data_IF_978617764021
#
_entry.id   IF_978617764021
#
_cell.length_a   1.000
_cell.length_b   1.000
_cell.length_c   1.000
_cell.angle_alpha   90.00
_cell.angle_beta   90.00
_cell.angle_gamma   90.00
#
_symmetry.space_group_name_H-M   'P 1'
#
loop_
_entity.id
_entity.type
_entity.pdbx_description
1 polymer ?
#
# COMPACT_ATOMS: atom_id res chain seq x y z
N UNK A 1 21.97 2.84 -11.86
CA UNK A 1 20.31 2.66 -12.65
C UNK A 1 20.44 4.25 -12.88
N UNK A 2 19.29 4.38 -13.66
CA UNK A 2 18.76 5.71 -14.39
C UNK A 2 17.36 6.04 -13.45
N UNK A 3 17.21 6.90 -13.10
CA UNK A 3 15.96 7.45 -12.12
C UNK A 3 14.51 6.96 -12.94
N UNK A 4 13.67 6.26 -12.82
CA UNK A 4 12.51 5.94 -13.04
C UNK A 4 11.55 7.30 -13.09
N UNK A 5 10.89 7.91 -14.41
CA UNK A 5 10.25 8.78 -14.61
C UNK A 5 8.77 8.56 -14.21
N UNK A 6 8.26 9.28 -13.14
CA UNK A 6 6.99 8.52 -12.17
C UNK A 6 5.97 9.04 -13.29
N UNK A 7 4.70 8.64 -14.01
CA UNK A 7 3.53 8.74 -14.81
C UNK A 7 3.00 9.63 -13.96
N UNK A 8 2.18 10.30 -15.08
CA UNK A 8 1.37 11.38 -14.29
C UNK A 8 -0.24 10.45 -13.64
N UNK A 9 0.17 9.45 -13.25
CA UNK A 9 -1.10 8.68 -12.90
C UNK A 9 -0.55 8.26 -11.45
N UNK A 10 0.06 8.75 -11.19
CA UNK A 10 0.96 7.98 -10.03
C UNK A 10 0.32 7.67 -8.36
N UNK A 11 -1.58 8.24 -8.39
CA UNK A 11 -1.63 8.45 -7.52
C UNK A 11 -3.26 7.92 -7.73
N UNK A 12 -3.75 7.62 -8.56
CA UNK A 12 -4.93 7.19 -9.30
C UNK A 12 -5.60 6.65 -7.88
N UNK A 13 -7.29 6.65 -7.46
CA UNK A 13 -7.82 5.72 -6.89
C UNK A 13 -7.96 4.25 -7.09
N UNK A 14 -7.18 3.45 -6.70
CA UNK A 14 -7.88 1.75 -8.16
C UNK A 14 -8.55 1.22 -6.79
N UNK A 15 -9.60 -0.03 -7.32
CA UNK A 15 -9.97 -0.87 -7.06
C UNK A 15 -9.60 -1.86 -7.05
N UNK A 16 -9.45 -2.61 -5.94
CA UNK A 16 -8.26 -3.42 -5.26
C UNK A 16 -8.45 -4.74 -5.21
N UNK A 17 -8.50 -5.76 -6.21
CA UNK A 17 -7.98 -7.17 -5.26
C UNK A 17 -7.77 -7.82 -3.86
N UNK A 18 -8.29 -8.44 -2.91
CA UNK A 18 -7.03 -8.99 -1.90
C UNK A 18 -7.47 -10.17 -1.71
N UNK A 19 -6.46 -10.86 -1.50
CA UNK A 19 -6.16 -12.24 -0.41
C UNK A 19 -7.04 -12.19 0.09
N UNK A 20 -7.67 -13.48 1.00
CA UNK A 20 -8.59 -13.64 2.19
C UNK A 20 -7.97 -13.56 3.76
N UNK A 21 -6.48 -13.36 3.88
CA UNK A 21 -5.76 -13.20 4.51
C UNK A 21 -5.80 -11.66 4.81
N UNK A 22 -5.63 -10.72 4.21
CA UNK A 22 -5.59 -9.39 4.20
C UNK A 22 -6.71 -8.86 4.52
N UNK A 23 -8.16 -9.34 4.51
CA UNK A 23 -9.48 -8.99 5.10
C UNK A 23 -9.31 -9.20 6.18
N UNK A 24 -8.93 -10.58 6.65
CA UNK A 24 -9.00 -11.32 8.04
C UNK A 24 -7.80 -10.59 9.19
N UNK A 25 -6.98 -9.84 8.55
CA UNK A 25 -5.79 -9.33 9.18
C UNK A 25 -6.24 -7.93 9.52
N UNK A 26 -6.65 -7.62 8.57
CA UNK A 26 -7.06 -5.61 8.38
C UNK A 26 -8.67 -5.79 9.09
N UNK A 27 -9.56 -6.71 9.02
CA UNK A 27 -10.55 -6.58 9.90
C UNK A 27 -11.67 -5.75 8.21
N UNK A 28 -11.01 -5.70 7.36
CA UNK A 28 -11.79 -4.97 6.05
C UNK A 28 -13.09 -5.85 5.48
N UNK A 29 -13.80 -5.08 4.98
CA UNK A 29 -15.29 -5.45 4.55
C UNK A 29 -14.81 -5.02 2.68
N UNK A 30 -15.59 -5.89 2.04
CA UNK A 30 -15.85 -5.75 0.41
C UNK A 30 -16.59 -4.26 0.21
N UNK A 31 -16.14 -3.48 -0.56
CA UNK A 31 -16.74 -2.52 -1.25
C UNK A 31 -16.03 -1.04 -1.20
N UNK A 32 -16.82 -0.15 -1.53
CA UNK A 32 -16.02 1.13 -1.33
C UNK A 32 -15.23 1.47 -0.04
N UNK A 33 -13.61 1.73 -0.15
CA UNK A 33 -13.22 2.45 1.06
C UNK A 33 -12.79 3.95 1.08
N UNK A 34 -13.13 4.12 1.91
CA UNK A 34 -12.75 5.90 2.92
C UNK A 34 -11.32 5.87 3.53
N UNK A 35 -10.82 4.54 4.68
CA UNK A 35 -10.07 4.89 5.49
C UNK A 35 -8.89 3.98 4.98
N UNK A 36 -9.20 2.93 3.63
CA UNK A 36 -7.83 2.09 3.47
C UNK A 36 -6.88 2.80 2.72
N UNK A 37 -5.47 2.88 2.93
CA UNK A 37 -4.24 3.12 2.03
C UNK A 37 -3.48 1.92 1.41
N UNK A 38 -3.02 1.74 0.38
CA UNK A 38 -2.05 0.97 -0.01
C UNK A 38 -1.05 1.92 -0.01
N UNK A 39 0.30 0.79 0.11
CA UNK A 39 1.70 1.31 0.02
C UNK A 39 2.32 0.64 -0.13
N UNK A 40 3.52 1.44 -1.33
CA UNK A 40 4.20 0.44 -2.25
C UNK A 40 5.46 1.14 -2.54
N UNK A 41 6.35 0.55 -2.86
CA UNK A 41 7.68 1.14 -3.84
C UNK A 41 7.93 0.79 -5.23
N UNK A 42 8.85 1.34 -5.94
CA UNK A 42 8.95 0.70 -7.51
C UNK A 42 10.38 0.14 -7.33
N UNK A 43 11.04 0.00 -5.80
CA UNK A 43 12.51 -0.51 -5.61
C UNK A 43 12.26 -2.27 -5.49
N UNK A 44 12.62 -2.88 -6.72
CA UNK A 44 11.59 -4.41 -6.12
C UNK A 44 13.02 -4.87 -5.05
N UNK A 45 12.33 -6.05 -4.49
CA UNK A 45 13.12 -7.00 -3.38
C UNK A 45 13.87 -6.08 -2.03
N UNK A 46 13.08 -5.46 -1.57
CA UNK A 46 13.63 -5.01 -0.05
C UNK A 46 13.24 -5.41 0.99
N UNK A 47 14.84 -6.38 1.37
CA UNK A 47 14.40 -7.58 2.58
C UNK A 47 14.47 -6.76 3.91
N UNK A 48 14.25 -5.62 4.13
CA UNK A 48 13.56 -4.88 4.85
C UNK A 48 12.75 -4.19 4.94
N UNK A 49 11.75 -3.92 3.99
CA UNK A 49 10.77 -3.64 3.63
C UNK A 49 9.39 -3.24 4.72
N UNK A 50 9.33 -4.20 5.57
CA UNK A 50 8.40 -3.51 6.75
C UNK A 50 8.90 -2.70 7.49
N UNK A 51 10.46 -2.83 8.09
CA UNK A 51 11.05 -1.55 8.82
C UNK A 51 11.00 -0.68 8.13
N UNK A 52 11.23 -0.28 6.52
CA UNK A 52 11.82 1.07 5.93
C UNK A 52 10.02 1.34 5.57
N UNK A 53 9.17 0.64 5.63
CA UNK A 53 7.54 0.97 5.30
C UNK A 53 7.29 1.46 6.57
N UNK A 54 7.36 0.77 7.83
CA UNK A 54 7.09 1.56 9.01
C UNK A 54 8.25 3.14 9.17
N UNK A 55 9.14 2.95 9.00
CA UNK A 55 9.63 4.28 9.01
C UNK A 55 9.32 5.31 8.01
N UNK A 56 8.76 4.71 7.09
CA UNK A 56 7.71 6.45 5.81
C UNK A 56 6.56 6.65 6.20
N UNK A 57 5.75 5.86 6.99
CA UNK A 57 4.83 6.08 7.83
C UNK A 57 4.82 6.97 9.17
N UNK A 58 5.65 6.72 9.77
CA UNK A 58 6.23 7.15 10.77
C UNK A 58 6.50 8.42 10.48
N UNK A 59 7.38 9.05 8.90
CA UNK A 59 7.78 10.59 8.56
C UNK A 59 6.22 11.24 8.38
N UNK A 60 5.24 10.62 8.10
CA UNK A 60 3.88 10.96 7.65
C UNK A 60 2.81 11.09 8.89
N UNK A 61 2.30 10.62 10.23
CA UNK A 61 1.66 10.36 10.75
C UNK A 61 2.62 10.80 12.33
N UNK A 62 3.95 10.69 12.70
CA UNK A 62 4.78 10.88 13.74
C UNK A 62 4.53 9.79 14.33
N UNK A 63 5.87 8.97 15.21
CA UNK A 63 6.22 7.86 15.49
C UNK A 63 5.33 7.25 16.60
N UNK A 64 4.74 8.47 17.00
CA UNK A 64 3.79 8.40 18.60
C UNK A 64 2.65 7.53 18.25
N UNK A 65 2.21 7.84 16.87
CA UNK A 65 0.65 7.54 16.29
C UNK A 65 0.33 6.95 15.02
N UNK A 66 1.78 5.71 14.94
CA UNK A 66 1.68 4.38 14.24
C UNK A 66 0.95 3.37 14.81
N UNK A 67 1.50 2.97 15.98
CA UNK A 67 0.99 2.29 16.77
C UNK A 67 -1.52 2.29 16.80
N UNK A 68 -1.62 3.74 15.63
CA UNK A 68 -3.29 3.80 15.86
C UNK A 68 -3.49 3.11 14.36
N UNK A 69 -2.61 3.14 13.54
CA UNK A 69 -3.22 2.20 12.41
C UNK A 69 -2.63 0.71 12.30
N UNK A 70 -3.43 0.33 11.74
CA UNK A 70 -3.61 -1.27 11.21
C UNK A 70 -2.86 -1.73 10.29
N UNK A 71 -1.50 -2.39 10.16
CA UNK A 71 -0.93 -2.28 9.07
C UNK A 71 -0.89 -4.08 8.81
N UNK A 72 -0.84 -4.66 7.26
CA UNK A 72 -0.23 -5.67 6.64
C UNK A 72 0.23 -5.14 5.52
N UNK A 73 1.46 -6.20 5.64
CA UNK A 73 2.11 -6.09 4.43
C UNK A 73 2.57 -7.14 3.75
N UNK A 74 2.72 -7.32 2.49
CA UNK A 74 3.04 -8.45 1.47
C UNK A 74 4.49 -8.41 0.93
N UNK A 75 5.34 -8.87 1.77
CA UNK A 75 7.40 -8.57 1.24
C UNK A 75 7.15 -9.10 0.34
N UNK A 76 6.77 -10.17 -0.03
CA UNK A 76 7.16 -10.50 -1.61
C UNK A 76 7.03 -9.85 -2.41
N UNK A 77 5.98 -8.92 -2.43
CA UNK A 77 5.76 -8.17 -3.18
C UNK A 77 5.89 -6.57 -3.45
N UNK A 78 6.90 -6.44 -1.84
CA UNK A 78 6.99 -4.87 -1.27
C UNK A 78 5.55 -3.95 -1.44
N UNK A 79 4.87 -3.92 -1.10
CA UNK A 79 3.55 -3.46 -0.57
C UNK A 79 3.11 -3.77 0.67
N UNK A 80 2.57 -2.50 1.05
CA UNK A 80 1.32 -2.56 2.58
C UNK A 80 0.28 -2.18 1.84
N UNK A 81 -0.68 -2.26 3.44
CA UNK A 81 -2.03 -2.01 3.83
C UNK A 81 -2.08 -1.35 4.71
N UNK A 82 -2.31 -0.10 5.16
CA UNK A 82 -3.24 0.60 5.98
C UNK A 82 -4.20 0.95 6.49
N UNK A 83 -4.79 0.33 7.02
CA UNK A 83 -6.29 0.57 7.99
C UNK A 83 -5.84 2.21 8.62
N UNK A 84 -6.45 2.73 8.11
CA UNK A 84 -6.59 3.97 9.23
C UNK A 84 -7.54 4.25 10.05
N UNK A 85 -7.40 4.83 11.22
CA UNK A 85 -8.31 5.29 12.44
C UNK A 85 -9.66 6.01 11.50
N UNK A 86 -9.12 6.86 11.00
CA UNK A 86 -10.40 7.81 10.47
C UNK A 86 -10.06 8.15 8.85
N UNK A 87 -11.15 8.94 8.68
CA UNK A 87 -11.27 9.47 6.96
C UNK A 87 -9.72 10.71 6.87
N UNK A 88 -9.91 11.00 8.28
CA UNK A 88 -9.24 12.39 8.09
C UNK A 88 -7.57 11.88 8.04
N UNK A 89 -7.73 10.94 8.65
CA UNK A 89 -6.10 10.17 8.84
C UNK A 89 -5.79 9.59 7.04
N UNK A 90 -7.02 9.00 6.51
CA UNK A 90 -6.53 8.77 5.37
C UNK A 90 -6.39 9.52 4.41
N UNK A 91 -7.09 10.78 4.23
CA UNK A 91 -6.39 11.94 3.50
C UNK A 91 -5.44 12.95 3.84
N UNK A 92 -4.66 12.86 4.69
CA UNK A 92 -3.50 13.01 5.02
C UNK A 92 -1.99 11.82 4.51
N UNK A 93 -2.72 10.93 4.27
CA UNK A 93 -1.62 9.93 3.74
C UNK A 93 -1.75 9.88 1.93
N UNK A 94 -3.38 10.35 1.86
CA UNK A 94 -3.84 10.55 0.14
C UNK A 94 -2.87 10.96 -0.80
N UNK A 95 -2.02 10.48 -1.38
CA UNK A 95 -1.62 10.77 -2.84
C UNK A 95 -0.16 11.55 -2.26
N UNK A 96 0.71 11.26 -1.40
CA UNK A 96 1.32 11.28 -0.71
C UNK A 96 2.51 10.43 -0.86
N UNK A 97 3.80 10.90 -1.33
CA UNK A 97 5.20 9.96 -1.39
C UNK A 97 6.02 10.43 -0.26
N UNK A 98 6.85 9.61 0.44
CA UNK A 98 8.07 9.71 1.55
C UNK A 98 9.50 8.89 0.62
N UNK A 99 10.62 9.75 1.02
CA UNK A 99 11.64 8.81 0.90
C UNK A 99 12.41 8.47 2.06
N UNK A 100 12.53 7.59 2.45
CA UNK A 100 13.32 6.95 3.40
C UNK A 100 14.62 5.93 2.88
N UNK A 101 16.08 6.55 3.27
CA UNK A 101 17.07 6.23 2.88
C UNK A 101 17.29 6.67 1.22
N UNK A 102 17.82 5.63 0.50
CA UNK A 102 17.38 5.79 -0.62
C UNK A 102 16.10 5.45 -1.51
N UNK A 103 14.95 4.35 -0.80
CA UNK A 103 13.79 3.80 -0.63
C UNK A 103 12.82 5.17 -1.13
N UNK A 104 12.02 5.03 -2.53
CA UNK A 104 10.68 6.10 -2.14
C UNK A 104 9.63 4.88 -2.02
N UNK A 105 8.80 5.77 -1.05
CA UNK A 105 7.30 4.87 -0.52
C UNK A 105 6.19 5.32 -1.24
N UNK A 106 5.27 5.47 -1.76
CA UNK A 106 4.34 6.35 -2.19
C UNK A 106 3.00 5.53 -1.67
N UNK A 107 1.77 6.39 -1.41
CA UNK A 107 0.66 6.01 -0.38
C UNK A 107 -0.78 6.81 -1.24
N UNK A 108 -1.02 5.54 -1.51
CA UNK A 108 -2.48 5.60 -2.35
C UNK A 108 -4.17 5.51 -1.56
N UNK A 109 -4.70 6.07 -1.82
CA UNK A 109 -6.49 5.42 -1.10
C UNK A 109 -6.42 4.50 -1.96
N UNK A 110 -7.53 3.28 -1.78
CA UNK A 110 -8.21 2.37 -2.36
C UNK A 110 -9.67 3.05 -2.66
N UNK A 111 -10.13 2.64 -3.44
CA UNK A 111 -10.95 3.34 -4.32
C UNK A 111 -12.21 2.25 -3.96
N UNK A 112 -12.20 0.73 -3.76
CA UNK A 112 -12.97 -0.40 -3.55
C UNK A 112 -12.12 -1.39 -3.18
N UNK A 113 -12.77 -2.25 -2.75
CA UNK A 113 -12.03 -3.68 -2.67
C UNK A 113 -13.06 -5.03 -2.96
N UNK A 114 -12.34 -5.69 -3.79
CA UNK A 114 -12.97 -7.02 -4.09
C UNK A 114 -12.27 -7.87 -3.69
N UNK A 115 -12.90 -9.17 -2.98
CA UNK A 115 -11.95 -10.21 -2.57
C UNK A 115 -11.54 -11.39 -3.88
N UNK A 116 -10.66 -11.77 -3.41
CA UNK A 116 -10.00 -12.45 -4.71
C UNK A 116 -10.71 -13.88 -4.86
N UNK A 117 -11.45 -14.56 -5.69
CA UNK A 117 -11.18 -15.71 -5.60
C UNK A 117 -10.75 -16.42 -5.22
N UNK A 118 -11.33 -18.07 -4.99
CA UNK A 118 -10.02 -18.99 -4.31
C UNK A 118 -8.95 -19.40 -5.10
N UNK A 119 -9.50 -19.77 -6.40
CA UNK A 119 -8.42 -20.16 -7.75
C UNK A 119 -7.38 -18.96 -8.05
N UNK A 120 -7.86 -17.27 -7.70
CA UNK A 120 -6.78 -16.46 -7.83
C UNK A 120 -5.67 -16.10 -6.82
N UNK A 121 -6.11 -16.45 -5.39
CA UNK A 121 -5.70 -16.37 -4.13
C UNK A 121 -4.17 -17.17 -4.15
N UNK A 122 -4.02 -18.50 -4.76
CA UNK A 122 -3.20 -18.95 -5.22
C UNK A 122 -2.39 -18.77 -6.22
N UNK A 123 -2.50 -18.11 -7.16
CA UNK A 123 -2.26 -17.49 -8.52
C UNK A 123 -1.66 -16.21 -8.52
N UNK A 124 -0.98 -15.33 -7.37
CA UNK A 124 0.00 -14.55 -7.63
C UNK A 124 -0.75 -13.27 -8.16
N UNK A 125 -1.48 -12.61 -7.51
CA UNK A 125 -1.87 -11.10 -7.81
C UNK A 125 -1.40 -10.40 -8.73
N UNK A 126 -1.98 -10.40 -10.34
CA UNK A 126 -1.67 -10.10 -11.39
C UNK A 126 -1.18 -8.51 -12.16
N UNK A 127 -1.29 -7.95 -10.55
CA UNK A 127 -1.46 -6.46 -11.43
C UNK A 127 -0.46 -5.05 -10.86
N UNK A 128 0.58 -5.94 -10.22
CA UNK A 128 1.35 -5.01 -9.87
C UNK A 128 2.61 -5.02 -11.06
N UNK A 129 2.62 -5.32 -12.42
CA UNK A 129 3.42 -5.64 -13.61
C UNK A 129 2.87 -4.24 -14.71
N UNK A 130 1.77 -3.59 -14.47
CA UNK A 130 1.50 -2.95 -15.16
C UNK A 130 1.94 -1.56 -14.57
N UNK A 131 2.33 -1.05 -13.26
CA UNK A 131 3.58 0.24 -13.18
C UNK A 131 4.92 0.45 -13.11
N UNK A 132 5.41 -0.99 -13.44
CA UNK A 132 7.07 -1.26 -13.99
C UNK A 132 6.68 -1.09 -15.56
N UNK A 133 6.84 -0.30 -16.01
CA UNK A 133 6.62 0.19 -17.89
C UNK A 133 7.60 -0.81 -18.19
N UNK A 134 7.86 -1.52 -19.40
CA UNK A 134 9.13 -2.15 -20.09
C UNK A 134 9.70 -1.09 -20.41
#
# INVERSE_FOLDING_TARGET
MPPRKFQPNAFVRHDLPMTRDNFTNLGIEEGPQTHLIFAWSPSGDLCNFWTLFVRALERLVGPRNVQDYRLAVDQDRSFAFILCPDHADAEKLRARYVTVGDTKFFFELVKSVVKMTFYDDTNQHLRARNWIGD
#
